data_IF_996190414239
#
_entry.id   IF_996190414239
#
_cell.length_a   1.000
_cell.length_b   1.000
_cell.length_c   1.000
_cell.angle_alpha   90.00
_cell.angle_beta   90.00
_cell.angle_gamma   90.00
#
_symmetry.space_group_name_H-M   'P 1'
#
loop_
_entity.id
_entity.type
_entity.pdbx_description
1 polymer ?
#
# COMPACT_ATOMS: atom_id res chain seq x y z
N UNK A 1 -9.65 -26.62 -16.22
CA UNK A 1 -8.24 -26.88 -15.53
C UNK A 1 -8.47 -26.89 -14.08
N UNK A 2 -7.45 -27.98 -12.94
CA UNK A 2 -7.21 -27.75 -11.87
C UNK A 2 -6.30 -27.05 -11.54
N UNK A 3 -6.26 -25.97 -10.82
CA UNK A 3 -5.30 -25.16 -10.52
C UNK A 3 -4.96 -25.79 -9.04
N UNK A 4 -3.83 -26.72 -9.19
CA UNK A 4 -3.33 -27.61 -8.10
C UNK A 4 -1.52 -27.18 -8.27
N UNK A 5 -0.88 -27.37 -9.38
CA UNK A 5 0.13 -26.96 -9.70
C UNK A 5 0.60 -25.41 -10.35
N UNK A 6 1.53 -25.14 -9.80
CA UNK A 6 2.21 -23.38 -10.07
C UNK A 6 2.00 -23.53 -11.60
N UNK A 7 2.40 -24.05 -12.36
CA UNK A 7 2.44 -24.54 -14.00
C UNK A 7 0.97 -24.76 -14.64
N UNK A 8 0.11 -25.58 -13.87
CA UNK A 8 -1.43 -24.94 -13.94
C UNK A 8 -1.80 -23.96 -13.65
N UNK A 9 -1.34 -23.32 -12.68
CA UNK A 9 -2.46 -21.41 -12.33
C UNK A 9 -1.86 -20.52 -13.59
N UNK A 10 -0.25 -20.84 -13.90
CA UNK A 10 0.17 -19.66 -14.49
C UNK A 10 -0.68 -19.94 -16.29
N UNK A 11 -0.72 -21.16 -16.46
CA UNK A 11 -1.49 -21.60 -17.59
C UNK A 11 -3.39 -21.12 -17.41
N UNK A 12 -3.89 -20.78 -16.67
CA UNK A 12 -5.13 -20.83 -16.03
C UNK A 12 -5.05 -19.36 -16.00
N UNK A 13 -4.35 -18.29 -15.61
CA UNK A 13 -4.09 -17.09 -15.43
C UNK A 13 -3.97 -15.94 -16.71
N UNK A 14 -3.24 -16.98 -18.10
CA UNK A 14 -2.72 -17.06 -19.47
C UNK A 14 -4.26 -16.67 -20.09
N UNK A 15 -5.21 -17.39 -20.05
CA UNK A 15 -6.39 -17.11 -20.49
C UNK A 15 -6.72 -16.06 -20.28
N UNK A 16 -6.94 -14.79 -19.25
CA UNK A 16 -7.64 -13.64 -19.21
C UNK A 16 -6.00 -12.31 -19.23
N UNK A 17 -5.18 -13.01 -18.73
CA UNK A 17 -3.77 -12.09 -18.69
C UNK A 17 -2.88 -13.02 -19.41
N UNK A 18 -2.37 -12.93 -21.07
CA UNK A 18 -1.47 -13.45 -21.71
C UNK A 18 0.37 -13.15 -21.57
N UNK A 19 0.32 -12.06 -20.41
CA UNK A 19 1.88 -11.96 -19.86
C UNK A 19 2.01 -12.91 -19.00
N UNK A 20 1.16 -12.96 -18.10
CA UNK A 20 1.50 -13.82 -16.95
C UNK A 20 2.20 -15.00 -17.45
N UNK A 21 3.75 -15.28 -16.83
CA UNK A 21 4.71 -16.22 -16.98
C UNK A 21 5.93 -15.68 -18.24
N UNK A 22 5.40 -14.76 -18.58
CA UNK A 22 6.82 -13.62 -19.64
C UNK A 22 7.61 -13.78 -18.73
N UNK A 23 7.99 -13.21 -17.52
CA UNK A 23 9.00 -12.78 -16.88
C UNK A 23 10.49 -13.65 -16.67
N UNK A 24 9.65 -15.27 -16.65
CA UNK A 24 10.47 -16.45 -16.87
C UNK A 24 11.18 -16.55 -18.17
N UNK A 25 10.53 -16.27 -19.00
CA UNK A 25 11.10 -16.49 -20.55
C UNK A 25 12.16 -15.15 -20.76
N UNK A 26 11.93 -14.33 -20.17
CA UNK A 26 13.13 -13.14 -19.98
C UNK A 26 14.02 -13.51 -19.48
N UNK A 27 13.96 -14.14 -18.22
CA UNK A 27 15.16 -14.76 -17.61
C UNK A 27 16.22 -15.59 -17.99
N UNK A 28 15.12 -16.64 -18.36
CA UNK A 28 16.05 -18.01 -19.53
C UNK A 28 16.66 -17.95 -20.65
N UNK A 29 16.15 -16.33 -21.42
CA UNK A 29 16.96 -15.87 -22.40
C UNK A 29 18.23 -15.01 -22.06
N UNK A 30 18.17 -14.49 -21.02
CA UNK A 30 19.13 -13.41 -20.08
C UNK A 30 20.41 -14.72 -19.85
N UNK A 31 20.03 -15.66 -18.98
CA UNK A 31 20.87 -17.03 -18.48
C UNK A 31 21.34 -17.72 -19.58
N UNK A 32 21.32 -17.74 -20.94
CA UNK A 32 21.73 -17.58 -21.84
C UNK A 32 23.19 -17.45 -22.62
N UNK A 33 23.24 -16.43 -22.14
CA UNK A 33 24.08 -15.11 -22.76
C UNK A 33 25.37 -14.59 -21.50
N UNK A 34 24.78 -14.65 -20.53
CA UNK A 34 26.16 -14.28 -19.62
C UNK A 34 25.21 -14.91 -18.42
N UNK A 35 26.54 -15.99 -17.35
CA UNK A 35 26.22 -15.54 -15.90
C UNK A 35 27.06 -14.61 -15.21
N UNK A 36 25.88 -13.48 -15.32
CA UNK A 36 26.07 -12.53 -14.90
C UNK A 36 25.66 -12.51 -13.37
N UNK A 37 26.50 -12.78 -12.08
CA UNK A 37 25.42 -12.12 -11.24
C UNK A 37 25.29 -10.49 -11.14
N UNK A 38 24.73 -10.03 -10.71
CA UNK A 38 24.73 -8.75 -11.09
C UNK A 38 24.82 -8.06 -9.21
N UNK A 39 26.03 -7.40 -9.80
CA UNK A 39 26.69 -6.70 -8.73
C UNK A 39 25.75 -5.35 -8.35
N UNK A 40 25.20 -5.22 -7.32
CA UNK A 40 24.88 -4.13 -7.33
C UNK A 40 25.59 -2.69 -7.79
N UNK A 41 25.55 -1.96 -8.17
CA UNK A 41 26.65 -0.90 -8.26
C UNK A 41 25.25 0.29 -7.58
N UNK A 42 25.98 0.50 -6.49
CA UNK A 42 25.58 1.77 -4.99
C UNK A 42 26.23 2.83 -4.94
N UNK A 43 26.98 3.57 -6.31
CA UNK A 43 27.71 4.72 -6.41
C UNK A 43 26.32 5.52 -6.57
N UNK A 44 26.67 6.27 -5.50
CA UNK A 44 25.56 7.91 -5.21
C UNK A 44 26.05 8.98 -6.66
N UNK A 45 25.55 8.71 -7.78
CA UNK A 45 25.35 9.46 -8.69
C UNK A 45 24.18 10.36 -9.25
N UNK A 46 24.12 11.61 -9.79
CA UNK A 46 22.69 12.08 -9.97
C UNK A 46 22.46 11.58 -11.24
N UNK A 47 23.16 10.73 -12.20
CA UNK A 47 22.29 9.52 -13.40
C UNK A 47 21.18 8.35 -12.31
N UNK A 48 22.32 8.09 -11.40
CA UNK A 48 21.12 6.88 -10.37
C UNK A 48 20.47 7.48 -9.62
N UNK A 49 20.36 8.91 -8.90
CA UNK A 49 19.25 9.65 -8.29
C UNK A 49 18.09 9.28 -9.75
N UNK A 50 18.53 10.05 -10.43
CA UNK A 50 17.76 10.36 -11.60
C UNK A 50 16.61 9.36 -11.64
N UNK A 51 17.47 8.04 -12.63
CA UNK A 51 16.90 6.59 -12.74
C UNK A 51 16.18 6.52 -11.51
N UNK A 52 16.45 6.49 -9.95
CA UNK A 52 15.80 5.82 -9.35
C UNK A 52 14.36 6.54 -9.00
N UNK A 53 14.42 7.97 -9.37
CA UNK A 53 13.26 9.17 -9.03
C UNK A 53 12.03 8.49 -10.01
N UNK A 54 12.90 8.51 -11.45
CA UNK A 54 11.93 8.25 -13.01
C UNK A 54 11.61 6.58 -12.57
N UNK A 55 12.07 5.43 -11.56
CA UNK A 55 11.37 4.39 -11.40
C UNK A 55 9.91 4.20 -11.30
N UNK A 56 9.31 3.20 -11.85
CA UNK A 56 7.85 2.43 -11.21
C UNK A 56 7.60 2.34 -10.17
N UNK A 57 8.87 2.20 -9.30
CA UNK A 57 9.10 1.85 -7.88
C UNK A 57 8.83 2.67 -7.01
N UNK A 58 9.46 4.15 -7.18
CA UNK A 58 8.74 5.31 -7.03
C UNK A 58 7.73 5.46 -6.53
N UNK A 59 6.96 5.64 -7.89
CA UNK A 59 5.72 6.41 -8.18
C UNK A 59 4.55 5.10 -7.52
N UNK A 60 5.26 3.60 -7.59
CA UNK A 60 4.26 2.83 -6.61
C UNK A 60 4.32 2.88 -5.20
N UNK A 61 5.75 3.31 -4.76
CA UNK A 61 5.79 3.91 -3.33
C UNK A 61 4.96 5.61 -3.20
N UNK A 62 4.87 6.18 -3.73
CA UNK A 62 4.58 7.19 -3.27
C UNK A 62 3.26 7.38 -3.37
N UNK A 63 2.17 6.52 -4.40
CA UNK A 63 0.88 6.21 -4.56
C UNK A 63 0.27 4.93 -3.58
N UNK A 64 0.96 3.73 -2.95
CA UNK A 64 1.17 3.37 -1.67
C UNK A 64 0.74 4.03 -0.98
N UNK A 65 1.83 4.75 -0.17
CA UNK A 65 1.73 5.91 1.16
C UNK A 65 0.62 6.58 0.90
N UNK A 66 0.34 7.13 -0.69
CA UNK A 66 -0.74 8.18 -0.20
C UNK A 66 -1.92 7.50 -0.15
N UNK A 67 -1.96 6.06 -0.34
CA UNK A 67 -3.49 5.47 -0.27
C UNK A 67 -3.40 5.23 1.14
N UNK A 68 -2.27 4.38 1.76
CA UNK A 68 -1.88 4.20 2.91
C UNK A 68 -2.32 5.60 4.10
N UNK A 69 -2.21 6.36 3.86
CA UNK A 69 -2.75 7.82 4.74
C UNK A 69 -3.76 8.18 4.36
N UNK A 70 -4.42 7.94 3.72
CA UNK A 70 -5.76 7.94 3.24
C UNK A 70 -6.70 6.39 3.96
N UNK A 71 -6.01 5.83 4.05
CA UNK A 71 -6.52 4.56 4.92
C UNK A 71 -6.28 4.96 6.35
N UNK A 72 -5.63 4.89 6.85
CA UNK A 72 -5.20 4.92 7.68
C UNK A 72 -5.26 6.03 9.16
N UNK A 73 -5.07 7.42 8.16
CA UNK A 73 -5.37 8.64 8.40
C UNK A 73 -4.64 8.99 9.98
N UNK A 74 -3.71 8.68 10.39
CA UNK A 74 -2.75 8.74 11.01
C UNK A 74 -1.27 8.34 10.84
N UNK A 75 -0.52 10.12 10.97
CA UNK A 75 1.14 9.93 10.46
C UNK A 75 1.93 9.31 11.16
N UNK A 76 1.85 9.09 12.32
CA UNK A 76 2.81 7.96 13.47
C UNK A 76 2.29 6.31 12.90
N UNK A 77 1.27 6.30 13.23
CA UNK A 77 0.93 4.61 12.74
C UNK A 77 1.49 4.37 10.87
N UNK A 78 1.48 5.77 10.19
CA UNK A 78 1.90 5.53 8.80
C UNK A 78 3.36 5.48 8.92
N UNK A 79 4.39 6.32 9.67
CA UNK A 79 5.69 6.19 9.59
C UNK A 79 6.25 5.04 10.30
N UNK A 80 5.60 4.74 11.42
CA UNK A 80 6.20 3.23 11.61
C UNK A 80 6.06 1.79 10.94
N UNK A 81 4.45 2.04 9.90
CA UNK A 81 4.27 0.93 9.30
C UNK A 81 5.44 1.04 8.00
N UNK A 82 5.82 2.29 7.43
CA UNK A 82 7.01 2.31 6.33
C UNK A 82 8.29 1.89 7.32
N UNK A 83 8.28 2.31 7.87
CA UNK A 83 10.29 1.77 8.48
C UNK A 83 9.53 0.16 8.82
N UNK A 84 8.56 -0.59 9.09
CA UNK A 84 8.56 -1.99 9.56
C UNK A 84 8.37 -2.54 7.89
N UNK A 85 8.13 -2.00 6.99
CA UNK A 85 8.06 -2.50 5.29
C UNK A 85 9.20 -2.28 4.82
N UNK A 86 10.61 -1.75 5.29
CA UNK A 86 11.35 -1.55 4.91
C UNK A 86 12.14 -2.42 5.32
N UNK A 87 12.23 -2.63 6.81
CA UNK A 87 12.56 -4.18 7.64
C UNK A 87 12.51 -4.94 6.91
N UNK A 88 11.34 -5.31 6.32
CA UNK A 88 10.48 -6.59 5.38
C UNK A 88 11.43 -6.64 4.23
N UNK A 89 11.41 -5.67 3.39
CA UNK A 89 11.81 -5.64 2.24
C UNK A 89 13.53 -6.24 2.40
N UNK A 90 14.39 -5.58 3.56
CA UNK A 90 15.70 -5.65 4.09
C UNK A 90 15.80 -7.21 4.38
N UNK A 91 14.94 -7.89 5.20
CA UNK A 91 14.76 -9.27 5.09
C UNK A 91 14.24 -10.15 4.31
N UNK A 92 13.60 -9.34 3.42
CA UNK A 92 13.07 -10.77 2.35
C UNK A 92 13.79 -10.58 1.21
N UNK A 93 15.28 -10.03 1.10
CA UNK A 93 15.76 -9.76 -0.28
C UNK A 93 16.61 -11.13 -0.91
N UNK A 94 16.50 -12.01 0.06
CA UNK A 94 17.10 -13.34 -0.11
C UNK A 94 16.13 -14.46 -0.90
N UNK A 95 14.91 -13.71 -0.59
CA UNK A 95 13.64 -14.66 -1.23
C UNK A 95 12.85 -13.47 -2.66
N UNK A 96 12.91 -12.18 -2.42
CA UNK A 96 12.68 -11.92 -3.23
C UNK A 96 14.00 -10.97 -4.47
N UNK A 97 13.85 -11.22 -5.36
CA UNK A 97 15.59 -10.37 -5.80
C UNK A 97 14.79 -9.41 -6.38
N UNK A 98 14.07 -8.64 -6.16
CA UNK A 98 13.63 -7.28 -6.59
C UNK A 98 13.61 -6.01 -5.13
N UNK A 99 13.68 -7.03 -3.94
CA UNK A 99 13.78 -6.19 -2.75
C UNK A 99 15.32 -5.82 -2.86
N UNK A 100 16.44 -6.34 -3.64
CA UNK A 100 18.09 -6.35 -3.86
C UNK A 100 18.16 -4.85 -4.07
N UNK A 101 18.22 -4.30 -3.53
CA UNK A 101 18.43 -2.17 -3.44
C UNK A 101 19.64 -2.15 -2.15
N UNK A 102 20.18 -0.70 -3.24
CA UNK A 102 21.15 -0.03 -2.06
C UNK A 102 20.17 0.38 -0.71
N UNK A 103 21.45 0.61 -0.09
CA UNK A 103 20.98 1.27 1.11
C UNK A 103 20.21 2.36 1.15
N UNK A 104 21.03 3.40 0.55
CA UNK A 104 20.79 4.90 -0.19
C UNK A 104 19.63 4.86 -0.94
N UNK A 105 18.86 3.65 -1.61
CA UNK A 105 17.58 3.83 -2.17
C UNK A 105 16.39 3.67 -1.22
N UNK A 106 16.47 2.70 -0.13
CA UNK A 106 15.73 1.80 0.29
C UNK A 106 15.54 3.18 1.84
N UNK A 107 16.57 3.73 2.32
CA UNK A 107 16.27 4.83 2.91
C UNK A 107 16.20 6.02 2.15
N UNK A 108 16.94 6.65 1.72
CA UNK A 108 16.62 7.86 0.89
C UNK A 108 15.49 8.46 0.12
N UNK A 109 15.74 7.52 -0.80
CA UNK A 109 14.43 7.68 -2.09
C UNK A 109 13.30 6.88 -1.62
N UNK A 110 13.29 5.47 -0.81
CA UNK A 110 11.79 4.90 -0.69
C UNK A 110 11.46 5.79 0.10
N UNK A 111 12.00 5.26 1.64
CA UNK A 111 11.59 6.08 2.93
C UNK A 111 11.36 7.10 3.24
N UNK A 112 12.57 8.16 3.10
CA UNK A 112 12.67 9.61 2.97
C UNK A 112 11.70 10.56 1.78
N UNK A 113 11.81 9.68 0.56
CA UNK A 113 11.37 10.45 -0.43
C UNK A 113 9.83 9.80 -1.09
N UNK A 114 10.03 8.99 -1.32
CA UNK A 114 9.00 8.52 -2.03
C UNK A 114 7.70 8.29 -0.61
N UNK A 115 7.89 7.46 -0.40
CA UNK A 115 6.71 7.18 1.17
C UNK A 115 6.64 8.39 1.72
N UNK A 116 7.57 9.38 2.47
CA UNK A 116 7.30 10.47 2.76
C UNK A 116 6.44 11.78 1.94
N UNK A 117 6.41 11.54 0.91
CA UNK A 117 5.50 12.37 -0.03
C UNK A 117 4.60 12.15 -0.24
N UNK A 118 4.44 10.86 -0.50
CA UNK A 118 2.66 9.85 -0.93
C UNK A 118 2.27 10.12 0.91
N UNK A 119 2.55 10.34 1.83
CA UNK A 119 2.07 10.74 3.29
C UNK A 119 1.24 11.69 3.42
N UNK A 120 2.36 13.28 2.58
CA UNK A 120 2.04 14.32 2.39
C UNK A 120 1.25 14.72 1.60
N UNK A 121 1.45 14.18 0.25
CA UNK A 121 -0.16 14.42 -0.36
C UNK A 121 -1.59 13.52 0.01
N UNK A 122 -1.25 12.58 1.13
CA UNK A 122 -2.23 11.62 1.63
C UNK A 122 -3.00 13.06 2.80
N UNK A 123 -1.80 13.49 3.35
CA UNK A 123 -2.57 14.60 4.65
C UNK A 123 -3.15 15.80 3.57
N UNK A 124 -2.49 16.30 2.58
CA UNK A 124 -3.00 17.54 1.46
C UNK A 124 -4.84 17.04 1.48
N UNK A 125 -4.51 15.35 0.56
CA UNK A 125 -5.89 15.24 0.63
C UNK A 125 -6.99 14.85 1.53
N UNK A 126 -6.63 13.99 3.25
CA UNK A 126 -7.52 14.43 3.77
C UNK A 126 -8.06 15.70 4.60
N UNK A 127 -6.54 16.85 4.45
CA UNK A 127 -7.19 18.13 4.63
C UNK A 127 -8.55 18.93 3.98
N UNK A 128 -8.04 18.50 2.37
CA UNK A 128 -9.41 19.04 1.46
C UNK A 128 -10.59 18.68 1.70
N UNK A 129 -10.38 17.19 2.45
CA UNK A 129 -11.57 16.20 2.66
C UNK A 129 -12.37 17.35 3.63
N UNK A 130 -11.26 17.12 5.04
CA UNK A 130 -12.31 17.65 6.19
C UNK A 130 -12.62 19.21 5.97
N UNK A 131 -12.45 19.91 4.86
CA UNK A 131 -12.43 21.29 4.87
C UNK A 131 -13.85 21.73 4.28
N UNK A 132 -14.80 20.52 3.86
CA UNK A 132 -15.82 20.29 2.69
C UNK A 132 -16.79 20.82 3.78
N UNK A 133 -17.42 21.68 3.59
CA UNK A 133 -18.76 22.48 4.24
C UNK A 133 -19.83 21.55 3.41
N UNK A 134 -20.55 20.63 4.28
CA UNK A 134 -21.85 20.49 3.28
C UNK A 134 -23.14 21.30 3.72
N UNK A 135 -23.46 21.45 2.77
CA UNK A 135 -24.73 22.33 2.52
C UNK A 135 -25.79 21.49 2.75
N UNK A 136 -26.50 21.32 3.57
CA UNK A 136 -27.94 20.43 4.27
C UNK A 136 -29.32 20.95 3.76
N UNK A 137 -29.36 22.51 3.07
CA UNK A 137 -30.25 23.38 2.42
C UNK A 137 -30.41 22.52 0.85
N UNK A 138 -29.72 21.32 0.61
CA UNK A 138 -30.18 21.23 -1.15
C UNK A 138 -29.96 21.98 -1.99
N UNK A 139 -29.43 23.41 -1.22
CA UNK A 139 -29.61 24.56 -2.24
C UNK A 139 -28.76 24.83 -3.35
N UNK A 140 -27.17 24.66 -2.84
CA UNK A 140 -25.90 24.15 -3.35
C UNK A 140 -25.80 23.20 -4.35
N UNK A 141 -26.85 22.16 -4.41
CA UNK A 141 -26.79 21.03 -5.53
C UNK A 141 -27.05 21.45 -6.37
N UNK A 142 -28.02 22.19 -7.07
CA UNK A 142 -28.57 22.66 -8.08
C UNK A 142 -27.58 23.43 -9.28
N UNK A 143 -26.16 23.61 -8.55
CA UNK A 143 -25.59 24.39 -8.78
C UNK A 143 -24.15 22.87 -9.68
N UNK A 144 -24.32 22.28 -9.00
CA UNK A 144 -22.87 20.91 -9.33
C UNK A 144 -23.77 20.15 -10.12
N UNK A 145 -23.09 19.64 -11.06
CA UNK A 145 -23.08 18.62 -11.82
C UNK A 145 -23.15 16.93 -11.26
N UNK A 146 -24.59 16.38 -11.82
CA UNK A 146 -24.41 15.35 -11.47
C UNK A 146 -23.67 14.24 -11.27
N UNK A 147 -22.12 14.38 -11.82
CA UNK A 147 -21.24 14.01 -11.42
C UNK A 147 -20.44 13.85 -10.16
N UNK A 148 -21.05 15.43 -9.94
CA UNK A 148 -19.83 15.48 -8.50
C UNK A 148 -21.08 15.66 -7.37
N UNK A 149 -22.33 15.09 -7.94
CA UNK A 149 -23.11 14.93 -7.00
C UNK A 149 -22.73 13.23 -6.95
N UNK A 150 -22.61 12.47 -7.59
CA UNK A 150 -22.11 10.72 -7.39
C UNK A 150 -20.96 10.82 -6.85
N UNK A 151 -19.83 11.61 -6.99
CA UNK A 151 -18.67 11.05 -6.49
C UNK A 151 -18.73 12.06 -4.63
N UNK A 152 -19.46 12.90 -4.84
CA UNK A 152 -20.20 12.88 -2.89
C UNK A 152 -20.24 12.41 -2.03
N UNK A 153 -21.22 11.21 -3.01
CA UNK A 153 -21.79 10.27 -2.32
C UNK A 153 -21.01 8.67 -1.86
N UNK A 154 -19.84 8.59 -2.64
CA UNK A 154 -19.13 7.80 -2.11
C UNK A 154 -17.59 8.45 -0.81
N UNK A 155 -18.18 9.79 -0.84
CA UNK A 155 -17.32 10.33 0.04
C UNK A 155 -17.82 10.06 1.85
N UNK A 156 -17.11 10.04 2.80
CA UNK A 156 -17.71 9.33 3.91
C UNK A 156 -18.26 10.33 4.27
N UNK A 157 -18.96 10.87 5.57
CA UNK A 157 -19.69 12.06 5.78
C UNK A 157 -18.33 12.99 6.82
N UNK A 158 -17.82 12.09 7.72
CA UNK A 158 -16.53 13.01 8.11
C UNK A 158 -15.01 12.68 7.94
N UNK A 159 -14.74 13.25 7.72
CA UNK A 159 -13.16 12.66 7.62
C UNK A 159 -12.70 13.11 8.69
N UNK A 160 -12.45 12.55 9.68
CA UNK A 160 -11.69 12.65 10.82
C UNK A 160 -10.10 12.14 10.98
N UNK A 161 -9.47 12.63 11.50
CA UNK A 161 -7.76 11.92 11.97
C UNK A 161 -8.14 11.22 12.80
N UNK A 162 -7.39 9.97 12.58
CA UNK A 162 -7.65 9.38 13.56
C UNK A 162 -6.24 9.14 15.18
N UNK A 163 -6.85 9.37 15.66
CA UNK A 163 -5.95 8.95 17.15
C UNK A 163 -5.94 7.51 17.69
N UNK A 164 -4.80 6.99 17.50
CA UNK A 164 -4.55 5.28 17.82
C UNK A 164 -4.25 5.31 19.26
N UNK A 165 -3.73 6.15 19.83
CA UNK A 165 -2.95 6.00 21.15
C UNK A 165 -3.07 4.70 21.70
N UNK A 166 -1.52 4.27 21.18
CA UNK A 166 -0.91 2.66 21.09
C UNK A 166 -0.97 2.30 22.43
N UNK A 167 -0.43 3.70 23.34
CA UNK A 167 0.07 2.94 24.36
C UNK A 167 -0.91 2.78 25.15
N UNK A 168 -1.97 3.27 25.28
CA UNK A 168 -3.23 2.96 26.60
C UNK A 168 -3.57 1.87 27.19
N UNK A 169 -3.68 0.88 26.52
CA UNK A 169 -4.05 -0.64 26.88
C UNK A 169 -3.58 -1.42 26.24
N UNK A 170 -3.10 -2.95 26.93
CA UNK A 170 -2.37 -3.76 25.75
C UNK A 170 -3.46 -4.37 25.19
N UNK A 171 -4.50 -4.28 25.29
CA UNK A 171 -5.78 -4.70 24.24
C UNK A 171 -5.35 -3.99 23.08
N UNK A 172 -5.53 -3.10 23.01
CA UNK A 172 -5.10 -1.90 22.03
C UNK A 172 -3.74 -1.57 21.05
N UNK A 173 -2.71 -1.95 21.97
CA UNK A 173 -1.73 -2.07 21.57
C UNK A 173 -1.72 -3.58 20.37
N UNK A 174 -1.99 -4.92 20.97
CA UNK A 174 -2.74 -5.83 20.30
C UNK A 174 -3.05 -5.45 18.94
N UNK A 175 -4.52 -5.31 19.27
CA UNK A 175 -4.92 -4.99 17.66
C UNK A 175 -4.69 -4.16 17.07
N UNK A 176 -3.65 -3.21 16.94
CA UNK A 176 -3.04 -2.23 16.19
C UNK A 176 -2.04 -3.00 15.30
N UNK A 177 -1.34 -3.64 16.72
CA UNK A 177 -0.03 -4.31 16.01
C UNK A 177 -0.66 -5.71 14.65
N UNK A 178 -1.83 -6.37 15.16
CA UNK A 178 -2.47 -6.76 14.54
C UNK A 178 -2.96 -6.26 13.10
N UNK A 179 -3.72 -5.53 13.06
CA UNK A 179 -4.14 -4.55 12.03
C UNK A 179 -2.61 -3.99 10.92
N UNK A 180 -1.13 -3.63 11.61
CA UNK A 180 0.03 -3.56 10.76
C UNK A 180 0.16 -4.80 10.46
N UNK A 181 0.56 -5.89 11.32
CA UNK A 181 0.55 -7.46 10.59
C UNK A 181 -0.16 -7.51 9.00
N UNK A 182 -1.41 -7.65 9.47
CA UNK A 182 -1.99 -7.82 8.09
C UNK A 182 -1.80 -7.49 6.92
N UNK A 183 -1.93 -5.46 7.01
CA UNK A 183 -1.41 -4.73 5.99
C UNK A 183 -0.05 -5.01 5.39
N UNK A 184 1.17 -5.57 6.20
CA UNK A 184 2.27 -5.80 5.79
C UNK A 184 2.18 -6.56 4.86
N UNK A 185 1.73 -7.86 5.85
CA UNK A 185 1.32 -9.52 4.92
C UNK A 185 0.25 -9.38 3.47
N UNK A 186 -0.19 -8.23 3.20
CA UNK A 186 -0.92 -7.91 1.62
C UNK A 186 -0.26 -7.38 1.29
N UNK A 187 0.37 -6.54 1.49
CA UNK A 187 1.49 -6.08 0.60
C UNK A 187 2.77 -7.14 0.24
N UNK A 188 3.19 -7.75 1.13
CA UNK A 188 4.01 -9.19 0.87
C UNK A 188 3.36 -10.16 -0.26
N UNK A 189 2.15 -10.28 -0.02
CA UNK A 189 1.52 -11.09 -0.89
C UNK A 189 1.76 -10.53 -2.46
N UNK A 190 1.91 -9.40 -2.91
CA UNK A 190 1.93 -8.91 -3.83
C UNK A 190 3.26 -8.43 -4.84
N UNK A 191 3.98 -8.41 -3.96
CA UNK A 191 5.43 -9.23 -4.14
C UNK A 191 6.00 -10.53 -4.83
N UNK A 192 5.54 -11.22 -3.56
CA UNK A 192 4.93 -12.86 -3.45
C UNK A 192 4.48 -12.72 -4.95
N UNK A 193 3.09 -13.01 -5.29
CA UNK A 193 2.39 -13.55 -6.07
C UNK A 193 3.40 -12.92 -8.10
N UNK A 194 4.13 -11.28 -7.83
CA UNK A 194 4.74 -11.53 -8.99
C UNK A 194 6.16 -12.45 -9.20
N UNK A 195 6.56 -12.88 -8.04
CA UNK A 195 7.71 -13.53 -8.40
C UNK A 195 7.76 -14.88 -8.38
N UNK A 196 6.82 -15.32 -8.05
CA UNK A 196 5.96 -16.75 -7.88
C UNK A 196 5.44 -17.25 -9.35
N UNK A 197 4.96 -16.02 -10.20
CA UNK A 197 3.90 -16.75 -11.32
C UNK A 197 4.85 -15.74 -12.68
N UNK A 198 5.63 -15.29 -12.33
CA UNK A 198 6.35 -14.35 -13.06
C UNK A 198 5.99 -13.43 -14.03
N UNK A 199 5.12 -12.28 -13.55
CA UNK A 199 4.31 -11.62 -13.81
C UNK A 199 5.21 -10.39 -14.19
N UNK A 200 5.08 -9.80 -15.27
CA UNK A 200 5.78 -8.56 -15.39
C UNK A 200 5.47 -7.30 -14.41
N UNK A 201 6.62 -6.31 -13.85
CA UNK A 201 6.20 -5.43 -12.90
C UNK A 201 4.87 -4.34 -13.81
N UNK A 202 5.72 -4.33 -15.16
CA UNK A 202 4.18 -3.15 -15.46
C UNK A 202 3.35 -3.78 -15.62
N UNK A 203 2.75 -5.06 -15.63
CA UNK A 203 1.35 -4.95 -15.89
C UNK A 203 0.31 -4.81 -15.20
N UNK A 204 -0.95 -4.36 -15.18
CA UNK A 204 -2.20 -3.90 -14.66
C UNK A 204 -2.92 -4.94 -13.93
N UNK A 205 -1.86 -6.18 -13.86
CA UNK A 205 -2.99 -6.75 -12.88
C UNK A 205 -2.90 -6.98 -11.58
N UNK A 206 -1.70 -6.16 -11.28
CA UNK A 206 -0.84 -6.06 -10.00
C UNK A 206 -2.00 -4.78 -9.32
N UNK A 207 -1.64 -4.07 -10.33
CA UNK A 207 -2.17 -2.73 -10.21
C UNK A 207 -3.79 -2.38 -9.87
N UNK A 208 -4.67 -3.27 -10.01
CA UNK A 208 -6.00 -3.50 -10.01
C UNK A 208 -6.12 -4.39 -9.20
N UNK A 209 -5.14 -5.32 -8.50
CA UNK A 209 -5.65 -5.91 -7.71
C UNK A 209 -5.30 -4.94 -6.18
N UNK A 210 -4.13 -4.44 -6.07
CA UNK A 210 -3.97 -3.08 -5.13
C UNK A 210 -4.52 -2.24 -4.68
N UNK A 211 -5.48 -1.64 -5.89
CA UNK A 211 -6.60 -0.66 -5.91
C UNK A 211 -7.84 -1.48 -4.75
N UNK A 212 -8.08 -2.67 -5.54
CA UNK A 212 -9.41 -2.99 -5.21
C UNK A 212 -9.12 -3.46 -3.55
N UNK A 213 -7.76 -4.00 -3.10
CA UNK A 213 -7.37 -3.92 -1.28
C UNK A 213 -7.96 -2.75 -1.50
N UNK A 214 -7.30 -1.62 -1.49
CA UNK A 214 -7.29 -0.01 -1.08
C UNK A 214 -9.09 0.29 -0.93
N UNK A 215 -9.33 -0.30 -1.96
CA UNK A 215 -11.00 0.34 -1.70
C UNK A 215 -11.47 -0.51 -0.73
N UNK A 216 -10.98 -1.74 -0.25
CA UNK A 216 -11.83 -2.27 0.65
C UNK A 216 -10.89 -2.57 2.06
N UNK A 217 -9.52 -2.11 1.86
CA UNK A 217 -8.94 -1.78 3.34
C UNK A 217 -9.48 -0.64 4.32
N UNK A 218 -10.10 0.54 3.30
CA UNK A 218 -10.62 1.99 3.93
C UNK A 218 -11.90 1.61 4.68
N UNK A 219 -12.90 0.58 4.59
CA UNK A 219 -14.19 0.64 5.71
C UNK A 219 -12.97 -0.47 6.69
N UNK A 220 -12.30 -1.17 6.60
CA UNK A 220 -12.19 -1.78 7.21
C UNK A 220 -10.96 -1.45 8.14
N UNK A 221 -10.04 -0.85 7.75
CA UNK A 221 -9.59 0.32 8.81
C UNK A 221 -10.61 1.40 9.41
N UNK A 222 -11.45 1.54 8.92
CA UNK A 222 -12.71 2.44 9.88
C UNK A 222 -13.17 1.61 11.08
N UNK A 223 -13.62 0.44 11.06
CA UNK A 223 -14.23 -0.82 11.58
C UNK A 223 -13.33 -1.16 12.90
N UNK A 224 -11.80 -1.19 12.16
CA UNK A 224 -10.76 -1.95 13.50
C UNK A 224 -10.26 -0.60 14.47
N UNK A 225 -10.91 0.34 13.54
CA UNK A 225 -10.88 2.13 14.75
C UNK A 225 -11.92 2.30 15.76
N UNK A 226 -13.17 1.45 15.41
CA UNK A 226 -14.36 1.60 15.85
C UNK A 226 -14.56 0.67 16.98
N UNK A 227 -13.83 -0.41 16.77
CA UNK A 227 -13.80 -1.58 17.67
C UNK A 227 -13.02 -0.76 18.92
N UNK A 228 -12.05 -0.35 18.48
CA UNK A 228 -10.89 -0.41 19.33
C UNK A 228 -11.27 0.96 20.57
N UNK A 229 -12.14 2.26 19.74
CA UNK A 229 -12.81 2.90 20.14
C UNK A 229 -13.84 2.15 21.13
N UNK A 230 -15.09 2.05 21.11
CA UNK A 230 -15.70 0.87 21.88
C UNK A 230 -15.40 0.20 22.89
N UNK A 231 -14.03 -0.59 22.32
CA UNK A 231 -13.55 -1.06 23.91
C UNK A 231 -13.15 -0.29 24.78
N UNK A 232 -12.78 0.81 24.67
CA UNK A 232 -12.10 2.24 25.18
C UNK A 232 -13.33 2.79 26.32
N UNK A 233 -14.47 2.62 25.24
CA UNK A 233 -15.78 3.20 26.44
C UNK A 233 -16.17 2.08 27.11
N UNK A 234 -16.27 1.35 27.06
CA UNK A 234 -16.28 -0.08 27.36
C UNK A 234 -15.84 -0.43 29.28
N UNK A 235 -14.28 0.53 28.86
CA UNK A 235 -14.03 0.06 29.98
C UNK A 235 -13.60 1.32 30.61
N UNK A 236 -14.18 2.10 30.54
CA UNK A 236 -14.11 3.69 31.02
C UNK A 236 -15.97 3.94 32.14
N UNK A 237 -17.20 3.17 31.26
CA UNK A 237 -18.25 2.66 31.66
C UNK A 237 -18.05 1.14 31.81
N UNK A 238 -17.81 0.69 32.88
CA UNK A 238 -17.62 -0.50 33.77
C UNK A 238 -19.10 -0.59 33.89
N UNK A 239 -20.32 -1.59 33.12
CA UNK A 239 -21.25 -1.39 33.17
C UNK A 239 -21.61 -2.43 34.85
N UNK A 240 -21.84 -1.42 35.73
CA UNK A 240 -22.25 -1.83 37.26
C UNK A 240 -23.47 -2.28 37.14
N UNK A 241 -23.72 -3.62 37.18
CA UNK A 241 -24.50 -4.39 37.54
C UNK A 241 -24.49 -4.96 38.38
#
# INVERSE_FOLDING_TARGET
MLVQNRQSAVHAMQLVFPEVGSRFQRIGHKQGTTRETTVLQCEMNYEALKRGVSSIWFFAHMTGWWGKMCMFRDWRFCWVLSIAFELLELALQFVIPDFKECWWDSLLLDMLGANLLGMCLGRVTLWLLESKEYDWSGRRGKKLGYFRLALNQFTPFRWEQYHWEVFSSFKRFAEIVFAMMMCLVTELNAFFMLTTLGIPKESSFNSYRLFLMFMIGIPAASEVRLHIYFLSLNLLLPTGY
#
